data_IF_541868193148
#
_entry.id   IF_541868193148
#
_cell.length_a   1.000
_cell.length_b   1.000
_cell.length_c   1.000
_cell.angle_alpha   90.00
_cell.angle_beta   90.00
_cell.angle_gamma   90.00
#
_symmetry.space_group_name_H-M   'P 1'
#
loop_
_entity.id
_entity.type
_entity.pdbx_description
1 polymer ?
#
# COMPACT_ATOMS: atom_id res chain seq x y z
N UNK A 1 0.61 -44.25 -31.98
CA UNK A 1 0.38 -43.47 -32.94
C UNK A 1 -1.08 -43.05 -32.14
N UNK A 2 -1.25 -42.33 -31.58
CA UNK A 2 -2.75 -41.11 -31.09
C UNK A 2 -3.06 -41.02 -31.85
N UNK A 3 -4.60 -41.35 -31.08
CA UNK A 3 -5.90 -41.07 -32.33
C UNK A 3 -5.96 -39.83 -32.12
N UNK A 4 -5.60 -38.67 -33.56
CA UNK A 4 -5.91 -37.62 -34.13
C UNK A 4 -7.41 -37.56 -33.55
N UNK A 5 -8.54 -38.09 -34.54
CA UNK A 5 -9.86 -37.78 -34.84
C UNK A 5 -10.22 -37.74 -32.77
N UNK A 6 -10.09 -38.57 -31.82
CA UNK A 6 -10.08 -38.46 -30.49
C UNK A 6 -9.90 -37.16 -29.56
N UNK A 7 -8.63 -36.83 -30.37
CA UNK A 7 -7.75 -34.96 -29.85
C UNK A 7 -8.95 -34.15 -30.28
N UNK A 8 -9.05 -33.90 -31.44
CA UNK A 8 -9.96 -33.17 -32.26
C UNK A 8 -11.64 -32.81 -31.30
N UNK A 9 -11.78 -34.19 -31.21
CA UNK A 9 -13.19 -34.34 -30.68
C UNK A 9 -13.08 -33.18 -29.12
N UNK A 10 -12.32 -33.82 -28.24
CA UNK A 10 -12.13 -33.25 -26.77
C UNK A 10 -11.55 -31.60 -27.19
N UNK A 11 -10.69 -31.16 -27.76
CA UNK A 11 -10.88 -29.77 -28.35
C UNK A 11 -11.85 -29.30 -28.63
N UNK A 12 -12.89 -29.71 -29.51
CA UNK A 12 -14.39 -29.37 -29.56
C UNK A 12 -15.08 -28.80 -28.52
N UNK A 13 -15.20 -29.79 -27.76
CA UNK A 13 -15.91 -29.92 -26.82
C UNK A 13 -15.59 -29.02 -25.53
N UNK A 14 -14.28 -28.67 -25.08
CA UNK A 14 -14.05 -27.92 -24.14
C UNK A 14 -14.33 -26.11 -24.76
N UNK A 15 -14.32 -25.99 -26.38
CA UNK A 15 -15.15 -24.63 -27.18
C UNK A 15 -16.39 -24.50 -26.65
N UNK A 16 -17.38 -25.25 -26.14
CA UNK A 16 -18.67 -25.53 -25.74
C UNK A 16 -18.85 -25.29 -24.18
N UNK A 17 -18.21 -25.44 -23.31
CA UNK A 17 -18.38 -25.39 -22.18
C UNK A 17 -18.78 -23.54 -22.27
N UNK A 18 -20.26 -23.88 -21.06
CA UNK A 18 -20.31 -21.98 -21.05
C UNK A 18 -19.34 -21.54 -20.57
N UNK A 19 -19.08 -20.44 -20.49
CA UNK A 19 -17.90 -19.31 -20.27
C UNK A 19 -18.88 -18.65 -19.36
N UNK A 20 -18.75 -19.15 -17.57
CA UNK A 20 -19.81 -18.75 -16.70
C UNK A 20 -19.19 -17.48 -16.88
N UNK A 21 -20.11 -16.53 -17.13
CA UNK A 21 -19.29 -15.07 -16.86
C UNK A 21 -18.51 -15.12 -15.48
N UNK A 22 -16.84 -14.44 -15.55
CA UNK A 22 -16.50 -14.89 -14.19
C UNK A 22 -17.33 -13.90 -13.04
N UNK A 23 -17.59 -14.87 -12.29
CA UNK A 23 -18.89 -13.77 -11.17
C UNK A 23 -18.13 -11.81 -10.62
N UNK A 24 -18.78 -11.58 -10.81
CA UNK A 24 -18.44 -10.08 -11.00
C UNK A 24 -17.81 -9.71 -9.72
N UNK A 25 -16.69 -9.56 -9.79
CA UNK A 25 -15.47 -9.85 -8.76
C UNK A 25 -16.30 -8.66 -7.30
N UNK A 26 -17.44 -8.84 -6.56
CA UNK A 26 -18.12 -8.39 -5.67
C UNK A 26 -16.91 -7.41 -5.01
N UNK A 27 -17.65 -5.83 -4.10
CA UNK A 27 -16.82 -5.12 -3.68
C UNK A 27 -15.31 -5.14 -2.88
N UNK A 28 -14.93 -6.49 -2.75
CA UNK A 28 -13.76 -7.30 -1.86
C UNK A 28 -12.73 -6.81 -3.01
N UNK A 29 -12.89 -7.01 -4.38
CA UNK A 29 -12.10 -7.29 -5.16
C UNK A 29 -11.24 -5.85 -5.86
N UNK A 30 -12.01 -4.47 -5.05
CA UNK A 30 -11.68 -3.59 -5.29
C UNK A 30 -10.83 -2.60 -4.16
N UNK A 31 -10.64 -3.70 -3.13
CA UNK A 31 -9.92 -3.15 -2.17
C UNK A 31 -8.57 -3.04 -2.44
N UNK A 32 -7.98 -3.69 -2.66
CA UNK A 32 -6.66 -3.84 -3.02
C UNK A 32 -6.44 -2.72 -3.86
N UNK A 33 -6.95 -2.13 -5.22
CA UNK A 33 -6.86 -0.76 -5.75
C UNK A 33 -6.52 0.33 -5.20
N UNK A 34 -7.60 0.49 -3.89
CA UNK A 34 -7.46 1.36 -2.72
C UNK A 34 -5.74 1.34 -2.32
N UNK A 35 -5.73 0.24 -1.75
CA UNK A 35 -4.04 0.18 -1.29
C UNK A 35 -3.30 0.34 -2.13
N UNK A 36 -3.42 -0.05 -3.88
CA UNK A 36 -2.00 0.25 -4.47
C UNK A 36 -1.94 1.64 -5.09
N UNK A 37 -3.10 2.01 -5.23
CA UNK A 37 -2.85 3.96 -5.56
C UNK A 37 -3.11 4.56 -4.97
N UNK A 38 -2.98 4.35 -3.47
CA UNK A 38 -2.87 5.07 -2.02
C UNK A 38 -1.51 4.92 -1.92
N UNK A 39 -0.52 3.82 -2.64
CA UNK A 39 0.71 3.78 -1.70
C UNK A 39 1.54 4.25 -3.02
N UNK A 40 1.02 4.63 -4.46
CA UNK A 40 1.68 5.03 -5.55
C UNK A 40 1.37 6.75 -5.26
N UNK A 41 0.41 6.85 -4.91
CA UNK A 41 0.03 8.19 -4.62
C UNK A 41 1.12 8.83 -3.62
N UNK A 42 0.78 8.56 -2.71
CA UNK A 42 1.52 8.95 -1.00
C UNK A 42 3.36 8.56 -1.59
N UNK A 43 4.05 7.66 -2.40
CA UNK A 43 5.20 7.21 -2.70
C UNK A 43 5.80 8.18 -3.70
N UNK A 44 4.95 8.86 -4.53
CA UNK A 44 5.10 9.97 -5.56
C UNK A 44 5.33 11.43 -5.28
N UNK A 45 4.14 11.62 -4.58
CA UNK A 45 4.27 12.89 -3.58
C UNK A 45 5.00 12.75 -2.29
N UNK A 46 4.21 12.50 -1.30
CA UNK A 46 5.01 12.72 -0.18
C UNK A 46 6.56 11.63 0.00
N UNK A 47 6.50 11.00 -0.40
CA UNK A 47 8.18 10.42 -0.95
C UNK A 47 8.84 10.52 -1.35
N UNK A 48 9.25 10.35 -2.54
CA UNK A 48 9.93 10.64 -4.25
C UNK A 48 9.94 12.18 -3.88
N UNK A 49 9.22 13.16 -3.85
CA UNK A 49 8.90 14.88 -4.13
C UNK A 49 9.86 15.28 -2.82
N UNK A 50 9.50 14.84 -1.75
CA UNK A 50 10.15 15.28 -0.16
C UNK A 50 11.65 14.95 -0.36
N UNK A 51 11.89 13.37 -0.77
CA UNK A 51 13.10 13.00 -0.66
C UNK A 51 14.25 13.89 -1.72
N UNK A 52 13.42 13.73 -3.18
CA UNK A 52 13.51 15.51 -4.03
C UNK A 52 14.48 16.20 -3.21
N UNK A 53 13.23 17.59 -2.54
CA UNK A 53 13.48 18.61 -1.90
C UNK A 53 15.00 18.18 -1.16
N UNK A 54 14.93 17.29 -0.18
CA UNK A 54 15.65 17.05 0.85
C UNK A 54 16.87 16.98 0.74
N UNK A 55 17.52 16.52 -0.77
CA UNK A 55 18.56 16.13 -1.95
C UNK A 55 18.74 17.67 -2.30
N UNK A 56 17.83 18.65 -2.98
CA UNK A 56 18.23 19.90 -3.59
C UNK A 56 18.51 20.62 -2.22
N UNK A 57 18.11 20.65 -1.58
CA UNK A 57 17.91 21.86 0.29
C UNK A 57 19.12 21.16 0.30
N UNK A 58 19.98 20.04 0.26
CA UNK A 58 21.21 19.85 1.29
C UNK A 58 22.11 20.25 0.20
N UNK A 59 22.35 20.16 -0.78
CA UNK A 59 22.85 20.66 -2.07
C UNK A 59 22.57 22.61 -1.89
N UNK A 60 21.98 22.82 -1.78
CA UNK A 60 22.02 24.47 -1.86
C UNK A 60 21.77 25.13 -0.78
N UNK A 61 21.96 24.66 0.64
CA UNK A 61 22.37 24.99 1.78
C UNK A 61 20.95 25.52 2.38
N UNK A 62 20.21 24.78 1.89
CA UNK A 62 18.41 25.85 2.31
C UNK A 62 17.86 25.51 3.13
N UNK A 63 18.21 24.00 3.96
CA UNK A 63 17.71 23.56 4.99
C UNK A 63 18.36 23.91 6.15
N UNK A 64 17.55 25.13 6.90
CA UNK A 64 18.40 25.60 8.36
C UNK A 64 17.98 25.11 9.66
N UNK A 65 17.08 24.56 9.48
CA UNK A 65 16.89 23.15 10.58
C UNK A 65 15.82 22.12 10.09
N UNK A 66 15.53 21.20 10.90
CA UNK A 66 14.88 20.16 10.95
C UNK A 66 14.78 19.17 9.45
N UNK A 67 16.02 19.20 8.73
CA UNK A 67 16.21 18.29 7.65
C UNK A 67 16.49 16.93 8.44
N UNK A 68 16.52 16.28 9.71
CA UNK A 68 16.77 15.13 10.23
C UNK A 68 15.01 14.48 10.12
N UNK A 69 14.72 15.50 10.86
CA UNK A 69 13.36 15.44 11.01
C UNK A 69 12.72 15.18 9.78
N UNK A 70 12.38 16.06 8.79
CA UNK A 70 11.85 15.60 7.21
C UNK A 70 12.58 14.18 6.59
N UNK A 71 14.00 14.12 6.76
CA UNK A 71 14.60 12.92 6.27
C UNK A 71 13.86 11.61 6.73
N UNK A 72 14.00 11.70 8.13
CA UNK A 72 13.00 10.40 8.63
C UNK A 72 11.48 10.54 8.29
N UNK A 73 11.01 11.08 8.13
CA UNK A 73 9.25 11.50 7.62
C UNK A 73 9.42 10.66 6.48
N UNK A 74 10.70 11.59 5.58
CA UNK A 74 10.88 11.07 3.60
C UNK A 74 10.80 9.36 4.09
N UNK A 75 11.56 9.16 4.54
CA UNK A 75 12.59 7.27 4.83
C UNK A 75 11.12 6.60 5.34
N UNK A 76 10.51 6.84 6.34
CA UNK A 76 9.01 6.45 6.81
C UNK A 76 7.93 6.55 6.00
N UNK A 77 7.63 7.31 5.23
CA UNK A 77 6.58 7.55 3.95
C UNK A 77 7.17 6.46 3.25
N UNK A 78 8.43 6.37 2.40
CA UNK A 78 8.48 5.26 1.57
C UNK A 78 8.19 3.93 1.90
N UNK A 79 8.63 3.53 3.23
CA UNK A 79 8.79 2.00 4.14
C UNK A 79 7.44 2.04 4.11
N UNK A 80 6.63 2.62 5.07
CA UNK A 80 5.03 2.75 5.52
C UNK A 80 3.66 2.82 4.40
N UNK A 81 4.37 4.29 3.79
CA UNK A 81 2.94 4.73 2.78
C UNK A 81 3.28 4.22 1.52
N UNK A 82 4.56 3.80 1.01
CA UNK A 82 4.43 3.38 -0.21
C UNK A 82 5.11 1.46 -0.47
N UNK A 83 5.82 0.78 0.42
CA UNK A 83 6.32 -0.09 -0.05
C UNK A 83 5.01 -1.46 1.03
N UNK A 84 5.01 -0.96 2.42
CA UNK A 84 4.05 -1.76 2.95
C UNK A 84 2.46 -1.70 2.60
N UNK A 85 2.00 -0.79 2.40
CA UNK A 85 0.54 -0.29 1.34
C UNK A 85 0.05 -1.03 0.16
N UNK A 86 1.65 -1.18 -0.58
CA UNK A 86 1.37 -1.63 -2.06
C UNK A 86 1.77 -3.05 -1.70
N UNK A 87 2.93 -3.83 -0.98
CA UNK A 87 2.68 -5.23 -0.72
C UNK A 87 0.77 -5.57 -0.11
N UNK A 88 0.57 -4.71 1.12
CA UNK A 88 -0.67 -5.22 1.49
C UNK A 88 -1.73 -5.13 0.06
N UNK A 89 -1.76 -4.26 -0.32
CA UNK A 89 -2.49 -4.24 -1.76
C UNK A 89 -2.42 -5.60 -2.90
N UNK A 90 -0.97 -5.97 -3.08
CA UNK A 90 -0.47 -6.67 -3.46
C UNK A 90 -0.97 -8.33 -3.00
N UNK A 91 -0.71 -8.19 -1.55
CA UNK A 91 -1.37 -9.14 -0.92
C UNK A 91 -3.02 -9.66 -1.24
N UNK A 92 -3.34 -8.57 -1.16
CA UNK A 92 -4.97 -8.95 -0.91
C UNK A 92 -5.41 -8.76 -2.62
N UNK A 93 -4.86 -9.06 -3.65
CA UNK A 93 -4.83 -9.27 -5.07
C UNK A 93 -4.45 -11.02 -4.89
N UNK A 94 -3.24 -11.53 -4.58
CA UNK A 94 -3.02 -12.88 -5.17
C UNK A 94 -3.18 -13.09 -4.22
N UNK A 95 -3.57 -13.44 -2.97
CA UNK A 95 -3.54 -14.77 -1.74
C UNK A 95 -4.99 -14.98 -2.33
N UNK A 96 -6.12 -14.04 -2.49
CA UNK A 96 -7.61 -15.00 -2.65
C UNK A 96 -7.08 -16.01 -4.10
N UNK A 97 -6.64 -15.47 -5.14
CA UNK A 97 -6.60 -16.42 -6.16
C UNK A 97 -5.71 -17.77 -6.20
N UNK A 98 -4.91 -17.80 -4.59
CA UNK A 98 -3.91 -19.15 -4.59
C UNK A 98 -4.69 -19.99 -3.38
N UNK A 99 -5.88 -19.98 -3.23
CA UNK A 99 -6.60 -20.54 -2.16
C UNK A 99 -6.69 -19.86 -0.87
N UNK A 100 -6.59 -18.83 -0.85
CA UNK A 100 -5.86 -18.30 0.73
C UNK A 100 -7.26 -17.50 1.04
N UNK A 101 -7.76 -17.54 1.91
CA UNK A 101 -9.12 -16.57 2.69
C UNK A 101 -8.88 -15.14 2.44
N UNK A 102 -9.86 -14.24 2.09
CA UNK A 102 -10.28 -12.96 1.97
C UNK A 102 -9.82 -12.08 3.74
N UNK A 103 -8.84 -11.35 3.63
CA UNK A 103 -8.67 -10.31 4.73
C UNK A 103 -9.78 -9.47 4.97
N UNK A 104 -10.57 -9.73 6.19
CA UNK A 104 -11.56 -9.06 6.84
C UNK A 104 -11.57 -8.12 7.52
N UNK A 105 -9.91 -7.55 8.01
CA UNK A 105 -9.45 -6.33 8.38
C UNK A 105 -9.02 -5.33 7.16
N UNK A 106 -9.34 -5.42 6.00
CA UNK A 106 -8.53 -4.93 5.52
C UNK A 106 -8.53 -2.96 5.48
N UNK A 107 -10.26 -2.83 5.93
CA UNK A 107 -10.36 -1.19 6.12
C UNK A 107 -9.89 -0.54 7.50
N UNK A 108 -9.92 -1.58 8.44
CA UNK A 108 -9.07 -1.05 9.79
C UNK A 108 -7.42 -1.37 9.16
N UNK A 109 -6.78 -2.28 9.00
CA UNK A 109 -5.05 -1.94 8.44
C UNK A 109 -5.27 -0.80 7.84
N UNK A 110 -6.05 -0.19 6.33
CA UNK A 110 -5.82 0.59 5.49
C UNK A 110 -5.82 2.11 6.78
N UNK A 111 -7.22 2.29 7.51
CA UNK A 111 -7.13 3.44 8.37
C UNK A 111 -6.30 4.09 9.34
N UNK A 112 -5.60 2.69 9.42
CA UNK A 112 -4.72 2.67 10.12
C UNK A 112 -3.14 3.27 10.24
N UNK A 113 -2.69 2.74 9.27
CA UNK A 113 -1.55 2.99 8.63
C UNK A 113 -1.73 4.26 7.89
N UNK A 114 -2.98 4.93 7.07
CA UNK A 114 -2.81 6.10 7.14
C UNK A 114 -2.84 7.57 7.85
N UNK A 115 -3.57 6.84 9.42
CA UNK A 115 -3.71 7.82 10.25
C UNK A 115 -2.54 8.16 10.90
N UNK A 116 -1.41 6.50 11.21
CA UNK A 116 -0.21 6.63 11.86
C UNK A 116 0.67 7.53 10.72
N UNK A 117 1.05 7.10 9.78
CA UNK A 117 1.52 7.75 8.80
C UNK A 117 1.31 9.54 8.45
N UNK A 118 0.21 9.62 8.80
CA UNK A 118 -0.32 11.03 8.44
C UNK A 118 0.27 11.69 9.91
N UNK A 119 -0.25 11.16 10.99
CA UNK A 119 0.36 11.50 12.53
C UNK A 119 1.81 12.22 12.32
N UNK A 120 2.54 10.62 12.17
CA UNK A 120 4.04 11.09 11.36
C UNK A 120 4.84 12.48 10.92
N UNK A 121 4.34 12.43 9.59
CA UNK A 121 4.29 13.03 8.79
C UNK A 121 3.99 14.86 9.11
N UNK A 122 3.35 14.81 10.01
CA UNK A 122 2.83 16.38 10.96
C UNK A 122 3.48 16.61 12.50
N UNK A 123 3.60 15.39 12.97
CA UNK A 123 3.65 15.15 14.11
C UNK A 123 5.28 15.55 14.65
N UNK A 124 6.16 14.84 13.51
CA UNK A 124 7.59 15.12 13.41
C UNK A 124 8.41 16.23 13.18
N UNK A 125 8.10 16.85 12.10
CA UNK A 125 8.85 17.94 12.21
C UNK A 125 8.23 19.07 12.94
N UNK A 126 7.08 19.34 13.79
CA UNK A 126 6.87 20.30 14.17
C UNK A 126 6.69 19.83 15.77
N UNK A 127 7.29 18.57 16.41
CA UNK A 127 7.56 18.22 17.60
C UNK A 127 8.05 19.02 18.68
N UNK A 128 8.19 20.12 18.52
CA UNK A 128 8.34 20.97 19.40
C UNK A 128 7.22 22.04 19.55
N UNK A 129 6.27 21.85 19.26
CA UNK A 129 4.87 22.09 19.72
C UNK A 129 4.10 21.12 20.54
N UNK A 130 3.42 21.06 21.89
CA UNK A 130 2.78 19.69 22.44
C UNK A 130 1.86 18.43 21.65
N UNK A 131 0.82 19.53 20.88
CA UNK A 131 -0.15 18.53 19.71
C UNK A 131 0.69 17.88 18.80
N UNK A 132 2.04 18.24 18.19
CA UNK A 132 3.13 17.79 17.59
C UNK A 132 3.37 16.75 17.42
N UNK A 133 3.91 16.55 19.16
CA UNK A 133 4.48 15.59 19.95
C UNK A 133 3.76 14.12 20.42
N UNK A 134 2.33 15.04 20.56
CA UNK A 134 1.38 13.97 20.96
C UNK A 134 1.04 13.10 19.21
N UNK A 135 0.95 14.07 18.64
CA UNK A 135 0.81 13.24 17.09
C UNK A 135 1.90 12.30 16.44
N UNK A 136 2.84 12.92 17.10
CA UNK A 136 4.57 11.59 16.80
C UNK A 136 4.26 10.68 17.51
N UNK A 137 3.78 10.55 18.95
CA UNK A 137 4.28 9.42 19.47
C UNK A 137 2.76 8.76 19.33
N UNK A 138 1.68 9.14 18.76
CA UNK A 138 0.67 8.11 18.67
C UNK A 138 0.90 7.50 16.89
N UNK A 139 1.54 8.06 16.18
CA UNK A 139 1.97 7.40 15.53
C UNK A 139 2.13 5.64 15.20
N UNK A 140 3.36 5.63 15.92
CA UNK A 140 4.08 4.48 15.89
C UNK A 140 2.89 3.07 16.18
N UNK A 141 2.12 3.44 17.73
CA UNK A 141 0.94 2.71 18.17
C UNK A 141 -0.20 2.40 16.83
N UNK A 142 -0.47 3.42 16.40
CA UNK A 142 -1.26 3.30 15.04
C UNK A 142 -0.83 2.61 13.94
N UNK A 143 0.31 2.04 13.42
CA UNK A 143 1.29 1.66 12.49
C UNK A 143 1.55 0.14 12.94
N UNK A 144 1.98 -0.15 14.86
CA UNK A 144 1.85 -1.09 15.11
C UNK A 144 0.55 -1.86 15.14
N UNK A 145 -0.79 -1.50 15.57
CA UNK A 145 -1.81 -1.73 15.31
C UNK A 145 -2.25 -2.44 14.27
N UNK A 146 -2.02 -1.54 13.03
CA UNK A 146 -2.29 -1.96 11.55
C UNK A 146 -1.24 -3.03 11.05
N UNK A 147 -0.08 -3.41 11.37
CA UNK A 147 0.52 -4.98 11.10
C UNK A 147 -0.10 -6.24 11.51
N UNK A 148 -0.66 -5.71 13.25
CA UNK A 148 -1.17 -7.29 13.94
C UNK A 148 -2.73 -7.69 13.51
N UNK A 149 -2.98 -6.54 12.49
CA UNK A 149 -4.45 -7.15 12.29
C UNK A 149 -4.73 -8.18 10.97
#
# INVERSE_FOLDING_TARGET
MLDQPAMAARLRSRRHLPVTPAADPGPRSHAYRLFVVTALVIGLTGGFTLGATLVLGQVTQIWTRGWLAHAQVHGHTQLWGWVLLFATGVLLHVLPRMGGAPQRAGRAIYALLLAGLAARALGQPLADQELFAALFLVSGPLEMAAVTL
#
